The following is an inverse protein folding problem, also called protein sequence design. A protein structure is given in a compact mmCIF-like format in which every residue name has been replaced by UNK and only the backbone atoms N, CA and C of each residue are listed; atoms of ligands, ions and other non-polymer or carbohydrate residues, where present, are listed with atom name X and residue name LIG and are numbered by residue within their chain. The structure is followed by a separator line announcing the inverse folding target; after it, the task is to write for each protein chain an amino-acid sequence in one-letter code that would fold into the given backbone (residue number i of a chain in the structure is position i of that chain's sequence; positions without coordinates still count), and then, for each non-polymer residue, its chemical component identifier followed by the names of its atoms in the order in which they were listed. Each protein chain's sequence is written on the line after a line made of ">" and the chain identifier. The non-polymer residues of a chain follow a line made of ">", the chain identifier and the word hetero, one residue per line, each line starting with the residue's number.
data_IF_485225199031
#
_entry.id   IF_485225199031
#
_cell.length_a   1.000
_cell.length_b   1.000
_cell.length_c   1.000
_cell.angle_alpha   90.00
_cell.angle_beta   90.00
_cell.angle_gamma   90.00
#
_symmetry.space_group_name_H-M   'P 1'
#
loop_
_entity.id
_entity.type
_entity.pdbx_description
1 polymer ?
#
# COMPACT_ATOMS: atom_id res chain seq x y z
N UNK A 1 -2.52 -24.55 26.92
CA UNK A 1 -1.36 -25.02 27.94
C UNK A 1 -1.02 -23.26 28.20
N UNK A 2 -0.23 -22.94 29.69
CA UNK A 2 0.49 -21.49 29.76
C UNK A 2 1.59 -21.08 28.81
N UNK A 3 1.19 -20.04 28.30
CA UNK A 3 2.51 -19.38 27.52
C UNK A 3 1.64 -19.65 25.55
N UNK A 4 0.69 -20.54 25.55
CA UNK A 4 0.27 -20.41 23.87
C UNK A 4 -0.40 -18.81 23.24
N UNK A 5 0.05 -19.02 22.59
CA UNK A 5 -0.72 -17.86 21.89
C UNK A 5 -1.61 -18.39 20.63
N UNK A 6 -3.48 -17.39 20.49
CA UNK A 6 -4.02 -17.71 19.28
C UNK A 6 -4.11 -16.18 19.29
N UNK A 7 -5.09 -16.31 17.79
CA UNK A 7 -5.90 -15.21 17.39
C UNK A 7 -7.06 -14.44 18.12
N UNK A 8 -7.46 -13.63 18.49
CA UNK A 8 -9.05 -13.19 19.14
C UNK A 8 -10.26 -13.50 18.11
N UNK A 9 -11.43 -13.49 18.58
CA UNK A 9 -12.17 -13.26 17.31
C UNK A 9 -12.05 -12.75 15.71
N UNK A 10 -12.00 -11.20 16.18
CA UNK A 10 -11.32 -10.21 15.40
C UNK A 10 -10.12 -10.30 14.75
N UNK A 11 -9.42 -10.89 14.97
CA UNK A 11 -8.24 -11.08 14.63
C UNK A 11 -7.09 -10.14 14.73
N UNK A 12 -7.95 -9.07 15.49
CA UNK A 12 -6.45 -7.50 15.41
C UNK A 12 -5.73 -7.71 16.95
N UNK A 13 -5.84 -9.04 17.74
CA UNK A 13 -5.30 -9.19 19.09
C UNK A 13 -4.94 -10.41 18.91
N UNK A 14 -3.20 -10.22 19.34
CA UNK A 14 -2.60 -11.99 19.66
C UNK A 14 -2.67 -12.22 21.31
N UNK A 15 -3.53 -12.95 21.69
CA UNK A 15 -3.66 -13.35 22.40
C UNK A 15 -2.93 -14.54 23.71
N UNK A 16 -2.31 -14.38 24.53
CA UNK A 16 -1.79 -15.23 25.13
C UNK A 16 -2.09 -16.02 26.74
N UNK A 17 -1.84 -16.74 26.67
CA UNK A 17 -2.66 -17.67 27.79
C UNK A 17 -1.87 -17.89 29.34
N UNK A 18 -2.41 -17.31 30.50
CA UNK A 18 -1.23 -17.31 31.71
C UNK A 18 -1.11 -18.07 31.91
N UNK A 19 -2.90 -18.78 32.13
CA UNK A 19 -2.57 -20.31 32.79
C UNK A 19 -3.86 -21.21 32.50
N UNK A 20 -3.57 -22.53 32.67
CA UNK A 20 -4.60 -23.48 31.73
C UNK A 20 -5.82 -23.27 32.28
N UNK A 21 -6.32 -22.45 33.18
CA UNK A 21 -7.50 -22.32 33.44
C UNK A 21 -8.21 -21.01 32.71
N UNK A 22 -7.91 -20.72 31.35
CA UNK A 22 -8.49 -20.64 30.31
C UNK A 22 -8.21 -18.35 30.58
N UNK A 23 -7.47 -18.21 31.73
CA UNK A 23 -6.98 -16.72 32.24
C UNK A 23 -5.81 -16.09 30.49
N UNK A 24 -6.33 -15.47 30.37
CA UNK A 24 -5.16 -14.58 28.55
C UNK A 24 -5.74 -13.10 28.65
N UNK A 25 -3.94 -12.90 28.80
CA UNK A 25 -3.48 -11.31 28.35
C UNK A 25 -3.39 -10.87 26.52
N UNK A 26 -3.56 -9.72 26.42
CA UNK A 26 -3.13 -9.24 24.53
C UNK A 26 -1.42 -9.48 25.36
N UNK A 27 -0.97 -10.18 24.06
CA UNK A 27 0.66 -9.97 23.99
C UNK A 27 1.14 -9.08 22.96
N UNK A 28 0.02 -8.81 21.69
CA UNK A 28 0.53 -7.98 20.34
C UNK A 28 -1.05 -7.37 19.70
N UNK A 29 -0.66 -6.59 19.50
CA UNK A 29 -1.59 -6.09 17.90
C UNK A 29 -1.00 -6.77 16.85
N UNK A 30 -2.50 -6.88 15.85
CA UNK A 30 -2.10 -7.80 14.90
C UNK A 30 -2.23 -6.17 13.51
N UNK A 31 -1.62 -6.52 12.69
CA UNK A 31 -2.14 -5.15 11.49
C UNK A 31 -2.93 -6.44 10.46
N UNK A 32 -2.91 -5.87 9.72
CA UNK A 32 -3.99 -6.00 8.36
C UNK A 32 -3.46 -7.27 7.68
N UNK A 33 -2.33 -7.30 7.37
CA UNK A 33 -1.24 -8.11 6.46
C UNK A 33 -0.64 -9.15 7.55
N UNK A 34 -0.82 -8.93 8.73
CA UNK A 34 -0.68 -10.27 9.71
C UNK A 34 0.59 -10.17 10.65
N UNK A 35 1.20 -8.80 10.40
CA UNK A 35 2.58 -8.63 11.34
C UNK A 35 1.88 -8.19 12.75
N UNK A 36 3.14 -8.42 13.56
CA UNK A 36 2.90 -8.37 14.77
C UNK A 36 3.30 -6.94 15.28
N UNK A 37 2.06 -5.94 16.52
CA UNK A 37 2.68 -5.05 16.83
C UNK A 37 3.05 -5.07 18.34
N UNK A 38 3.95 -5.17 18.85
CA UNK A 38 3.75 -5.31 20.50
C UNK A 38 3.50 -3.76 21.22
N UNK A 39 3.27 -4.73 22.60
CA UNK A 39 2.48 -3.21 23.50
C UNK A 39 3.75 -2.62 23.81
N UNK A 40 3.11 -1.16 23.34
CA UNK A 40 3.48 0.02 23.76
C UNK A 40 4.44 0.24 21.91
N UNK A 41 4.27 -0.35 21.12
CA UNK A 41 5.11 -0.09 20.15
C UNK A 41 4.09 0.60 18.80
N UNK A 42 4.53 1.18 17.56
CA UNK A 42 4.07 1.60 16.65
C UNK A 42 4.24 0.98 15.12
N UNK A 43 3.98 1.14 14.25
CA UNK A 43 4.17 0.08 13.10
C UNK A 43 3.30 0.50 11.49
N UNK A 44 4.55 0.86 10.97
CA UNK A 44 3.86 1.43 9.61
C UNK A 44 3.89 0.35 8.64
N UNK A 45 3.03 -0.01 8.53
CA UNK A 45 2.88 -0.90 7.04
C UNK A 45 1.61 -0.79 6.45
N UNK A 46 2.02 -1.06 5.06
CA UNK A 46 0.64 -1.27 4.12
C UNK A 46 0.18 0.71 3.43
N UNK A 47 1.12 1.35 3.89
CA UNK A 47 0.34 2.67 4.08
C UNK A 47 -0.26 3.44 5.44
N UNK A 48 -0.56 2.91 6.58
CA UNK A 48 -1.16 2.96 7.44
C UNK A 48 -0.28 2.61 8.63
N UNK A 49 -0.16 3.56 9.34
CA UNK A 49 0.59 3.25 10.78
C UNK A 49 -0.05 2.57 11.85
N UNK A 50 -0.02 1.55 13.01
CA UNK A 50 -0.35 0.98 13.63
C UNK A 50 0.20 1.19 14.72
N UNK A 51 -0.76 1.35 15.92
CA UNK A 51 -0.36 1.56 17.06
C UNK A 51 -1.09 1.07 18.24
N UNK A 52 -0.16 -0.10 19.14
CA UNK A 52 -0.85 -0.95 20.02
C UNK A 52 -0.78 -0.16 21.71
N UNK A 53 -1.90 0.20 22.14
CA UNK A 53 -1.04 1.11 23.04
C UNK A 53 -1.69 0.84 24.68
N UNK A 54 -0.49 0.28 25.61
CA UNK A 54 -1.34 0.25 26.57
C UNK A 54 -2.20 1.00 27.47
N UNK A 55 -3.52 1.22 27.98
CA UNK A 55 -3.89 2.12 28.63
C UNK A 55 -3.46 2.29 30.13
N UNK A 56 -3.98 3.44 31.39
CA UNK A 56 -3.63 3.30 32.64
C UNK A 56 -4.59 2.44 32.89
N UNK A 57 -5.37 1.71 32.70
CA UNK A 57 -6.57 0.51 33.42
C UNK A 57 -6.13 -0.62 33.42
N UNK A 58 -5.02 -0.75 32.62
CA UNK A 58 -4.34 -1.97 31.79
C UNK A 58 -5.38 -2.57 30.52
N UNK A 59 -6.00 -2.18 29.72
CA UNK A 59 -6.41 -1.94 28.60
C UNK A 59 -5.48 -2.09 27.62
N UNK A 60 -5.80 -2.29 25.96
CA UNK A 60 -5.06 -2.40 24.98
C UNK A 60 -5.96 -1.32 24.12
N UNK A 61 -5.90 -0.62 23.76
CA UNK A 61 -6.46 -0.18 22.49
C UNK A 61 -5.18 -0.35 21.62
N UNK A 62 -6.03 -0.24 20.49
CA UNK A 62 -5.73 -0.79 19.03
C UNK A 62 -6.12 0.75 18.32
N UNK A 63 -5.00 1.24 17.47
CA UNK A 63 -4.80 2.82 16.84
C UNK A 63 -4.75 2.22 15.28
N UNK A 64 -5.20 3.00 14.41
CA UNK A 64 -5.02 2.60 13.20
C UNK A 64 -5.25 3.58 12.39
N UNK A 65 -3.98 4.62 12.02
CA UNK A 65 -4.46 5.83 11.12
C UNK A 65 -3.43 5.32 9.64
N UNK A 66 -3.66 6.33 8.72
CA UNK A 66 -3.44 6.44 7.58
C UNK A 66 -1.73 7.30 7.73
N UNK A 67 -0.50 6.46 7.42
CA UNK A 67 0.95 6.42 7.63
C UNK A 67 0.82 7.96 6.59
N UNK A 68 0.79 9.20 7.13
CA UNK A 68 1.62 10.31 6.41
C UNK A 68 0.80 11.35 7.31
N UNK A 69 1.28 12.82 7.01
CA UNK A 69 1.21 14.27 7.75
C UNK A 69 0.09 14.70 6.76
N UNK A 70 -1.03 15.17 7.24
CA UNK A 70 -2.04 15.95 6.73
C UNK A 70 -2.96 14.93 6.08
N UNK A 71 -4.02 15.63 5.37
CA UNK A 71 -5.73 15.29 5.15
C UNK A 71 -5.42 14.92 3.53
N UNK A 72 -4.28 14.68 3.12
CA UNK A 72 -4.00 14.07 1.99
C UNK A 72 -3.73 12.81 2.18
N UNK A 73 -3.39 11.93 3.24
CA UNK A 73 -3.59 10.57 3.46
C UNK A 73 -4.68 10.12 3.30
N UNK A 74 -6.10 11.30 3.18
CA UNK A 74 -7.27 10.14 3.15
C UNK A 74 -7.65 10.51 1.47
N UNK A 75 -6.81 10.91 0.90
CA UNK A 75 -7.26 11.87 -0.53
C UNK A 75 -6.02 11.04 -1.47
N UNK A 76 -5.38 10.30 -0.87
CA UNK A 76 -4.65 9.51 -1.70
C UNK A 76 -4.62 8.31 -2.45
N UNK A 77 -4.34 7.64 -3.54
CA UNK A 77 -4.82 6.42 -4.01
C UNK A 77 -4.39 5.33 -3.42
N UNK A 78 -4.45 4.65 -1.78
CA UNK A 78 -4.91 3.84 -1.28
C UNK A 78 -3.29 4.32 -0.35
N UNK A 79 -2.10 3.70 -0.98
CA UNK A 79 -0.83 3.83 -0.52
C UNK A 79 0.01 5.05 -0.99
N UNK A 80 -0.62 5.52 -2.06
CA UNK A 80 0.17 6.04 -2.72
C UNK A 80 -0.13 8.01 -2.31
N UNK A 81 0.33 8.70 -2.40
CA UNK A 81 -0.52 10.49 -2.31
C UNK A 81 -1.03 10.86 -3.32
N UNK A 82 -1.37 11.91 -3.41
CA UNK A 82 -2.04 12.60 -4.93
C UNK A 82 -0.50 13.28 -5.11
N UNK A 83 -0.32 13.03 -6.50
CA UNK A 83 0.98 13.89 -7.41
C UNK A 83 1.94 12.36 -7.94
N UNK A 84 1.51 11.27 -6.95
CA UNK A 84 2.57 10.36 -6.64
C UNK A 84 2.67 10.10 -8.09
N UNK A 85 4.37 9.43 -8.73
CA UNK A 85 3.95 8.83 -10.05
C UNK A 85 4.60 7.34 -9.65
N UNK A 86 3.97 6.31 -10.27
CA UNK A 86 3.98 4.95 -10.07
C UNK A 86 4.34 4.73 -11.21
N UNK A 87 5.46 3.71 -11.47
CA UNK A 87 6.25 2.66 -12.97
C UNK A 87 5.90 1.07 -11.92
N UNK A 88 5.70 0.61 -13.22
CA UNK A 88 5.67 -0.55 -13.64
C UNK A 88 6.72 -1.59 -13.05
N UNK A 89 7.40 -2.41 -12.45
CA UNK A 89 7.93 -3.43 -12.41
C UNK A 89 8.99 -3.50 -13.68
N UNK A 90 8.32 -3.61 -14.47
CA UNK A 90 9.08 -3.96 -15.97
C UNK A 90 9.34 -2.44 -16.73
N UNK A 91 9.61 -1.04 -16.17
CA UNK A 91 9.67 -0.07 -16.61
C UNK A 91 9.24 0.15 -17.43
N UNK A 92 7.80 -0.08 -17.70
CA UNK A 92 7.24 -0.11 -19.17
C UNK A 92 6.04 1.40 -19.26
N UNK A 93 5.46 1.49 -18.42
CA UNK A 93 4.05 2.21 -17.92
C UNK A 93 4.37 2.82 -16.40
N UNK A 94 3.92 4.56 -16.91
CA UNK A 94 3.93 4.98 -15.84
C UNK A 94 2.82 5.67 -15.61
N UNK A 95 2.11 5.74 -14.33
CA UNK A 95 0.73 6.13 -13.29
C UNK A 95 0.82 7.35 -12.90
N UNK A 96 -0.48 7.85 -12.40
CA UNK A 96 -0.54 9.03 -11.07
C UNK A 96 -1.14 8.68 -10.55
N UNK A 97 -1.21 9.13 -9.15
CA UNK A 97 -1.85 9.29 -8.35
C UNK A 97 -2.59 10.81 -8.71
N UNK A 98 -4.08 10.57 -9.16
CA UNK A 98 -4.78 11.91 -9.45
C UNK A 98 -5.32 12.54 -8.24
N UNK A 99 -5.76 13.98 -7.62
CA UNK A 99 -6.80 14.47 -6.89
C UNK A 99 -7.90 14.09 -6.88
N UNK A 100 -8.35 13.35 -7.87
CA UNK A 100 -10.11 12.62 -7.41
C UNK A 100 -9.48 11.57 -6.86
N UNK A 101 -7.99 10.85 -6.02
CA UNK A 101 -8.46 9.57 -5.70
C UNK A 101 -7.50 8.44 -6.25
N UNK A 102 -7.75 8.56 -7.68
CA UNK A 102 -7.55 7.68 -8.68
C UNK A 102 -6.03 7.43 -9.01
N UNK A 103 -5.79 6.41 -9.34
CA UNK A 103 -4.62 5.96 -10.30
C UNK A 103 -5.14 6.12 -11.76
N UNK A 104 -4.22 6.84 -12.49
CA UNK A 104 -4.78 7.05 -14.02
C UNK A 104 -3.43 6.78 -15.03
N UNK A 105 -3.98 6.14 -15.96
CA UNK A 105 -2.37 5.87 -17.31
C UNK A 105 -1.71 7.46 -17.37
N UNK A 106 -1.16 7.25 -17.34
CA UNK A 106 0.42 9.01 -17.30
C UNK A 106 1.26 8.51 -18.76
N UNK A 107 1.49 7.46 -19.09
CA UNK A 107 2.27 7.66 -19.93
C UNK A 107 3.38 5.99 -19.89
N UNK A 108 4.29 5.66 -21.34
CA UNK A 108 5.05 4.81 -21.51
C UNK A 108 6.56 5.10 -21.19
N UNK A 109 7.19 4.13 -20.62
CA UNK A 109 8.73 4.47 -20.21
C UNK A 109 9.08 4.01 -21.53
N UNK A 110 9.90 4.24 -22.51
CA UNK A 110 11.08 3.51 -23.49
C UNK A 110 12.52 3.66 -22.89
N UNK A 111 13.26 2.84 -23.98
CA UNK A 111 14.37 2.29 -23.38
C UNK A 111 15.73 3.72 -23.67
N UNK A 112 16.38 4.18 -23.01
CA UNK A 112 17.13 5.18 -22.14
C UNK A 112 16.31 6.05 -21.15
N UNK A 113 15.35 5.93 -20.69
CA UNK A 113 14.03 6.92 -19.50
C UNK A 113 13.25 8.01 -20.80
N UNK A 114 12.87 7.63 -21.64
CA UNK A 114 12.45 8.48 -22.21
C UNK A 114 10.75 8.51 -21.89
N UNK A 115 9.86 9.36 -21.62
CA UNK A 115 8.50 8.93 -21.62
C UNK A 115 7.82 9.71 -22.97
N UNK A 116 6.81 8.67 -22.99
CA UNK A 116 6.06 8.81 -24.09
C UNK A 116 4.44 8.88 -23.61
N UNK A 117 3.86 10.39 -23.79
CA UNK A 117 2.49 10.51 -22.60
C UNK A 117 1.16 9.44 -22.82
N UNK A 118 0.89 9.39 -22.60
CA UNK A 118 -0.75 8.77 -22.72
C UNK A 118 -1.33 8.86 -24.18
N UNK A 119 -1.73 7.89 -24.70
CA UNK A 119 -2.77 8.44 -26.25
C UNK A 119 -1.55 8.85 -26.81
N UNK A 120 -0.40 8.84 -26.72
CA UNK A 120 0.83 9.40 -27.79
C UNK A 120 1.92 8.71 -28.44
N UNK A 121 2.31 9.14 -29.95
CA UNK A 121 3.10 8.58 -30.65
C UNK A 121 3.95 8.76 -30.59
N UNK A 122 5.57 8.78 -30.87
CA UNK A 122 7.25 8.92 -31.08
C UNK A 122 7.41 8.11 -31.96
N UNK A 123 8.51 8.82 -32.86
CA UNK A 123 9.60 8.57 -33.31
C UNK A 123 10.64 8.21 -32.45
N UNK A 124 11.46 7.39 -32.48
CA UNK A 124 12.97 7.50 -31.38
C UNK A 124 13.47 6.74 -31.92
N UNK A 125 14.68 7.06 -32.17
CA UNK A 125 15.42 6.45 -33.13
C UNK A 125 15.20 5.50 -34.45
N UNK A 126 14.62 6.09 -35.32
CA UNK A 126 13.99 4.96 -36.80
C UNK A 126 12.74 3.67 -36.02
N UNK A 127 12.14 3.80 -34.96
CA UNK A 127 11.12 2.78 -34.12
C UNK A 127 9.86 4.11 -34.32
N UNK A 128 8.74 3.43 -34.07
CA UNK A 128 7.33 3.88 -34.01
C UNK A 128 7.46 3.17 -32.76
N UNK A 129 6.54 4.28 -31.84
CA UNK A 129 6.17 3.61 -30.62
C UNK A 129 4.91 4.47 -30.38
N UNK A 130 3.73 3.70 -30.07
CA UNK A 130 2.20 3.91 -30.06
C UNK A 130 1.73 3.57 -28.61
N UNK A 131 1.78 4.25 -27.82
CA UNK A 131 1.26 4.39 -25.98
C UNK A 131 -0.06 4.51 -25.63
N UNK A 132 -0.79 3.99 -25.60
CA UNK A 132 -1.97 3.60 -25.61
C UNK A 132 -2.78 3.16 -23.91
N UNK A 133 -4.13 4.02 -23.21
CA UNK A 133 -4.83 3.71 -22.41
C UNK A 133 -5.36 2.25 -23.33
N UNK A 134 -5.77 1.41 -22.74
CA UNK A 134 -6.72 0.32 -22.85
C UNK A 134 -8.66 1.03 -22.53
N UNK A 135 -9.44 0.23 -23.18
CA UNK A 135 -10.89 0.78 -22.67
C UNK A 135 -11.24 0.28 -21.78
N UNK A 136 -10.15 -1.02 -20.63
CA UNK A 136 -10.21 -1.34 -19.57
C UNK A 136 -9.41 -0.53 -18.44
N UNK A 137 -9.08 0.53 -18.42
CA UNK A 137 -8.01 1.71 -17.99
C UNK A 137 -6.66 0.54 -17.46
N UNK A 138 -6.34 -0.31 -18.57
CA UNK A 138 -4.83 -0.77 -18.70
C UNK A 138 -3.95 0.28 -19.32
N UNK A 139 -2.99 -0.46 -20.06
CA UNK A 139 -2.09 0.37 -20.75
C UNK A 139 -1.57 -0.63 -21.70
N UNK A 140 -1.23 -0.18 -22.81
CA UNK A 140 -0.39 -0.78 -24.27
C UNK A 140 0.94 0.12 -24.62
N UNK A 141 1.79 -0.77 -24.88
CA UNK A 141 2.71 0.06 -25.71
C UNK A 141 3.20 -0.79 -26.52
N UNK A 142 2.73 -0.25 -28.16
CA UNK A 142 3.56 -0.77 -28.96
C UNK A 142 4.56 -0.70 -30.18
N UNK A 143 5.36 -1.66 -30.46
CA UNK A 143 6.33 -0.58 -31.04
C UNK A 143 6.94 -1.51 -32.79
N UNK A 144 6.70 -0.45 -33.47
CA UNK A 144 6.94 -0.45 -34.73
C UNK A 144 8.21 -0.03 -35.61
N UNK A 145 9.14 -1.08 -36.28
CA UNK A 145 10.12 -0.24 -36.93
C UNK A 145 9.34 0.54 -38.15
N UNK A 146 10.35 1.73 -38.13
CA UNK A 146 9.80 2.35 -39.36
C UNK A 146 10.15 1.91 -40.86
#
# INVERSE_FOLDING_TARGET
>A
SSGQTYLSSNKRFLMKCIDDYGSASIDACMTDDGKEVKIGAELTSNGFKYKCIKEKNGSVKYEKEPAGKGRMAMMGCGKYAIGDKLITDDKQFQFNCNADGKIKFSGCLVRGGKSIPAGSKRNIHGMNYDCKETSTGGASLTKTRK
#
